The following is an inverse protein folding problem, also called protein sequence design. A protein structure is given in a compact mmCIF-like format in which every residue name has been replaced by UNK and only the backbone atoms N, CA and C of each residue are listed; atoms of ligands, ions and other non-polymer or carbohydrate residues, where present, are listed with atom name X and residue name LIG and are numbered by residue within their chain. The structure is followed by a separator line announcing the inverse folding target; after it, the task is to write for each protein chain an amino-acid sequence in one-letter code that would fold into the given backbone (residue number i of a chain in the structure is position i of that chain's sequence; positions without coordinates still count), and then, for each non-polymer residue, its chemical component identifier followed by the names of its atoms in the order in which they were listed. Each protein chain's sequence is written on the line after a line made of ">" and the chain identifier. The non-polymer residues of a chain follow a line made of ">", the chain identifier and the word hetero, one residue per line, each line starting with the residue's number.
data_IF_188967935260
#
_entry.id   IF_188967935260
#
_cell.length_a   1.000
_cell.length_b   1.000
_cell.length_c   1.000
_cell.angle_alpha   90.00
_cell.angle_beta   90.00
_cell.angle_gamma   90.00
#
_symmetry.space_group_name_H-M   'P 1'
#
loop_
_entity.id
_entity.type
_entity.pdbx_description
1 polymer ?
#
# COMPACT_ATOMS: atom_id res chain seq x y z
N UNK A 1 2.85 5.79 27.44
CA UNK A 1 2.08 5.84 26.13
C UNK A 1 1.77 4.31 25.89
N UNK A 2 0.45 4.02 25.82
CA UNK A 2 0.22 2.34 25.59
C UNK A 2 0.50 1.89 24.11
N UNK A 3 1.09 0.93 24.05
CA UNK A 3 1.54 0.30 22.91
C UNK A 3 0.81 -1.14 22.97
N UNK A 4 0.23 -1.91 21.52
CA UNK A 4 0.08 -2.64 21.34
C UNK A 4 0.32 -3.34 20.24
N UNK A 5 0.46 -5.03 20.07
CA UNK A 5 0.75 -5.68 18.70
C UNK A 5 -0.44 -6.03 18.15
N UNK A 6 -0.78 -5.75 17.12
CA UNK A 6 -1.72 -6.49 15.82
C UNK A 6 -1.08 -7.32 15.04
N UNK A 7 -1.22 -8.36 15.28
CA UNK A 7 -0.84 -9.82 13.98
C UNK A 7 -1.33 -8.73 12.24
N UNK A 8 -0.47 -8.75 11.25
CA UNK A 8 -0.87 -8.76 9.87
C UNK A 8 -1.28 -10.22 9.76
N UNK A 9 -2.35 -10.36 9.64
CA UNK A 9 -3.06 -11.72 9.64
C UNK A 9 -2.77 -11.97 8.28
N UNK A 10 -2.15 -13.76 8.44
CA UNK A 10 -1.36 -14.24 7.43
C UNK A 10 -3.03 -15.39 6.92
N UNK A 11 -3.58 -15.59 5.52
CA UNK A 11 -4.61 -16.71 5.59
C UNK A 11 -4.87 -17.67 6.82
N UNK A 12 -6.04 -17.82 6.49
CA UNK A 12 -7.53 -18.84 7.14
C UNK A 12 -7.95 -19.08 8.70
N UNK A 13 -6.91 -17.88 9.26
CA UNK A 13 -7.45 -17.04 10.48
C UNK A 13 -8.51 -16.24 10.52
N UNK A 14 -9.87 -16.15 11.41
CA UNK A 14 -10.13 -14.69 11.60
C UNK A 14 -9.49 -13.22 11.86
N UNK A 15 -9.37 -12.56 11.34
CA UNK A 15 -8.89 -11.35 12.17
C UNK A 15 -9.05 -10.74 13.44
N UNK A 16 -7.91 -10.60 14.09
CA UNK A 16 -7.79 -10.08 15.67
C UNK A 16 -8.66 -9.49 15.82
N UNK A 17 -9.97 -9.56 16.42
CA UNK A 17 -10.24 -8.34 17.01
C UNK A 17 -10.54 -7.52 18.04
N UNK A 18 -9.02 -7.87 18.81
CA UNK A 18 -8.41 -7.05 19.40
C UNK A 18 -6.77 -7.03 19.40
N UNK A 19 -6.35 -5.71 20.04
CA UNK A 19 -5.06 -5.67 19.82
C UNK A 19 -4.43 -6.07 21.37
N UNK A 20 -3.04 -6.59 21.53
CA UNK A 20 -2.51 -7.49 22.54
C UNK A 20 -1.40 -6.04 23.11
N UNK A 21 -1.77 -5.78 24.37
CA UNK A 21 -0.53 -5.02 24.96
C UNK A 21 0.29 -5.26 25.01
N UNK A 22 1.56 -4.58 24.45
CA UNK A 22 2.86 -4.41 24.52
C UNK A 22 3.32 -4.76 26.21
N UNK A 23 4.39 -5.59 26.48
CA UNK A 23 4.53 -5.85 27.67
C UNK A 23 5.46 -4.29 28.34
N UNK A 24 4.95 -3.93 29.22
CA UNK A 24 5.71 -2.47 29.98
C UNK A 24 7.41 -2.01 29.78
N UNK A 25 8.03 -3.23 30.49
CA UNK A 25 9.19 -3.26 29.82
C UNK A 25 9.47 -3.54 28.57
N UNK A 26 9.17 -3.65 27.93
CA UNK A 26 9.41 -3.61 26.04
C UNK A 26 8.95 -2.41 25.44
N UNK A 27 7.83 -1.80 25.95
CA UNK A 27 7.56 -0.56 25.52
C UNK A 27 8.28 0.65 25.97
N UNK A 28 8.70 0.82 27.31
CA UNK A 28 9.53 1.47 27.76
C UNK A 28 10.93 1.29 27.18
N UNK A 29 11.22 0.22 27.02
CA UNK A 29 12.66 -0.21 26.46
C UNK A 29 12.23 0.35 24.54
N UNK A 30 11.69 0.47 23.73
CA UNK A 30 11.31 0.96 22.64
C UNK A 30 11.53 2.62 22.75
N UNK A 31 10.53 3.26 23.40
CA UNK A 31 10.44 4.44 23.93
C UNK A 31 11.79 5.12 24.08
N UNK A 32 12.28 4.31 24.91
CA UNK A 32 13.95 4.69 25.05
C UNK A 32 15.08 4.88 24.16
N UNK A 33 14.64 3.84 22.97
CA UNK A 33 15.27 3.56 21.80
C UNK A 33 15.55 3.92 20.74
N UNK A 34 13.81 4.69 20.51
CA UNK A 34 13.28 5.62 19.50
C UNK A 34 13.98 6.86 19.55
N UNK A 35 14.42 7.25 20.95
CA UNK A 35 14.87 8.42 21.31
C UNK A 35 16.77 8.16 21.32
N UNK A 36 17.03 7.71 20.80
CA UNK A 36 18.33 7.00 21.14
C UNK A 36 19.35 7.28 22.62
N UNK A 37 17.95 6.81 23.59
CA UNK A 37 18.72 6.63 25.19
C UNK A 37 18.43 5.71 25.49
N UNK A 38 18.32 4.72 24.87
CA UNK A 38 18.59 3.39 25.26
C UNK A 38 19.92 3.25 26.20
N UNK A 39 19.86 2.07 27.28
CA UNK A 39 20.96 1.42 27.69
C UNK A 39 21.33 0.11 26.79
N UNK A 40 22.74 -0.90 26.90
CA UNK A 40 23.02 -2.10 25.70
C UNK A 40 21.55 -2.88 26.56
N UNK A 41 21.41 -3.02 27.88
CA UNK A 41 20.35 -4.24 28.01
C UNK A 41 18.77 -3.65 27.18
N UNK A 42 18.49 -2.31 27.30
CA UNK A 42 17.48 -1.80 26.30
C UNK A 42 17.37 -2.19 24.89
N UNK A 43 18.67 -1.98 24.43
CA UNK A 43 19.03 -2.25 23.17
C UNK A 43 18.56 -3.45 22.62
N UNK A 44 19.73 -4.28 23.03
CA UNK A 44 19.01 -6.03 22.65
C UNK A 44 17.51 -6.50 22.91
N UNK A 45 17.15 -5.58 23.95
CA UNK A 45 15.69 -6.16 24.34
C UNK A 45 14.59 -5.53 22.78
N UNK A 46 15.24 -4.72 22.19
CA UNK A 46 14.36 -3.88 21.53
C UNK A 46 14.34 -4.52 20.26
N UNK A 47 15.60 -5.54 19.95
CA UNK A 47 16.06 -6.10 19.06
C UNK A 47 15.22 -6.93 18.95
N UNK A 48 15.31 -7.79 20.01
CA UNK A 48 14.88 -9.20 20.40
C UNK A 48 13.24 -9.00 20.24
N UNK A 49 12.76 -7.77 20.32
CA UNK A 49 11.09 -7.03 19.91
C UNK A 49 10.80 -7.12 18.38
N UNK A 50 11.65 -6.56 18.04
CA UNK A 50 11.83 -6.22 15.96
C UNK A 50 11.54 -7.57 15.47
N UNK A 51 12.36 -8.50 15.72
CA UNK A 51 12.61 -9.75 15.45
C UNK A 51 10.95 -10.59 15.74
N UNK A 52 10.77 -11.09 16.96
CA UNK A 52 9.95 -11.21 17.48
C UNK A 52 8.71 -10.65 16.62
N UNK A 53 8.32 -9.57 16.19
CA UNK A 53 7.34 -8.96 15.49
C UNK A 53 7.55 -9.20 13.93
N UNK A 54 8.84 -8.77 13.65
CA UNK A 54 8.87 -9.67 12.11
C UNK A 54 8.24 -11.00 11.84
N UNK A 55 9.06 -11.86 12.69
CA UNK A 55 8.79 -13.36 12.47
C UNK A 55 7.15 -13.92 12.79
N UNK A 56 6.76 -12.95 13.72
CA UNK A 56 5.16 -13.32 13.80
C UNK A 56 4.39 -12.64 12.89
N UNK A 57 4.61 -11.39 11.57
CA UNK A 57 4.77 -10.67 10.74
C UNK A 57 3.36 -9.73 11.87
N UNK A 58 3.69 -8.76 12.75
CA UNK A 58 2.69 -7.97 13.25
C UNK A 58 3.13 -6.53 12.96
N UNK A 59 2.18 -5.47 13.28
CA UNK A 59 2.03 -4.05 13.58
C UNK A 59 2.21 -4.00 14.65
N UNK A 60 3.22 -2.32 14.88
CA UNK A 60 2.46 -2.33 16.38
C UNK A 60 1.68 -0.76 16.51
N UNK A 61 0.81 -1.07 16.94
CA UNK A 61 -0.38 -0.19 17.32
C UNK A 61 0.05 0.91 18.53
N UNK A 62 0.01 2.42 18.10
CA UNK A 62 0.47 3.47 19.14
C UNK A 62 -1.11 3.76 19.53
N UNK A 63 -0.54 3.30 20.46
CA UNK A 63 -2.39 4.49 21.65
C UNK A 63 -2.23 6.06 21.38
N UNK A 64 -1.53 6.48 20.93
CA UNK A 64 -1.86 8.16 21.03
C UNK A 64 -2.92 8.84 21.13
N UNK A 65 -3.61 8.29 19.74
CA UNK A 65 -4.52 9.10 19.76
C UNK A 65 -5.74 9.19 20.68
N UNK A 66 -5.35 7.63 21.80
CA UNK A 66 -7.40 7.03 22.42
C UNK A 66 -7.92 6.28 21.71
N UNK A 67 -7.61 6.20 20.26
CA UNK A 67 -8.75 6.10 19.55
C UNK A 67 -8.26 4.24 18.79
N UNK A 68 -9.47 3.20 19.64
CA UNK A 68 -8.52 1.96 19.08
C UNK A 68 -9.50 1.73 18.14
N UNK A 69 -10.28 2.58 17.44
CA UNK A 69 -10.67 1.76 15.99
C UNK A 69 -9.82 2.31 14.63
N UNK A 70 -9.06 2.96 15.04
CA UNK A 70 -8.14 3.19 14.22
C UNK A 70 -6.60 3.69 14.37
N UNK A 71 -5.71 2.82 15.44
CA UNK A 71 -4.53 3.32 15.85
C UNK A 71 -3.63 3.52 14.92
N UNK A 72 -2.86 4.72 14.94
CA UNK A 72 -1.59 5.10 14.24
C UNK A 72 -0.70 2.78 14.22
N UNK A 73 -0.22 2.88 13.18
CA UNK A 73 0.28 1.58 13.29
C UNK A 73 1.80 2.14 12.70
N UNK A 74 2.95 1.14 12.94
CA UNK A 74 4.38 1.21 12.63
C UNK A 74 4.76 -0.38 12.64
N UNK A 75 4.90 -0.63 11.59
CA UNK A 75 5.86 -1.84 10.58
C UNK A 75 6.95 -2.25 11.05
N UNK A 76 7.45 -3.50 11.28
CA UNK A 76 9.08 -3.64 10.98
C UNK A 76 9.33 -3.99 9.73
N UNK A 77 10.47 -3.21 9.48
CA UNK A 77 10.95 -3.18 7.85
C UNK A 77 12.38 -3.71 7.98
N UNK A 78 13.12 -4.48 7.09
CA UNK A 78 14.41 -4.87 7.22
C UNK A 78 15.32 -3.10 6.56
N UNK A 79 16.66 -3.00 6.82
CA UNK A 79 17.26 -1.66 6.29
C UNK A 79 18.18 -2.20 5.20
N UNK A 80 18.07 -1.60 3.99
CA UNK A 80 18.56 -1.98 3.11
C UNK A 80 20.25 -2.22 2.75
N UNK A 81 20.86 -3.43 2.26
CA UNK A 81 21.43 -3.85 2.38
C UNK A 81 23.18 -3.09 2.50
N UNK A 82 22.93 -1.79 2.86
CA UNK A 82 24.57 -0.92 3.08
C UNK A 82 24.80 -0.94 4.52
N UNK A 83 23.81 -1.12 5.58
CA UNK A 83 23.28 -0.91 6.96
C UNK A 83 23.27 -1.98 7.58
N UNK A 84 24.05 -3.42 7.26
CA UNK A 84 24.34 -4.58 8.00
C UNK A 84 23.11 -5.06 8.44
N UNK A 85 21.71 -4.91 7.85
CA UNK A 85 20.42 -6.08 8.06
C UNK A 85 20.02 -5.90 9.08
N UNK A 86 20.07 -4.42 9.61
CA UNK A 86 19.14 -3.99 10.83
C UNK A 86 17.09 -4.21 10.54
N UNK A 87 17.03 -4.56 11.49
CA UNK A 87 15.56 -3.82 11.52
C UNK A 87 15.18 -2.80 11.97
N UNK A 88 14.51 -1.61 11.68
CA UNK A 88 13.93 -1.05 11.98
C UNK A 88 12.21 -0.37 11.84
N UNK A 89 11.74 0.22 12.57
CA UNK A 89 10.13 0.65 12.61
C UNK A 89 10.06 2.15 12.10
N UNK A 90 9.11 1.57 10.83
CA UNK A 90 8.32 2.58 9.55
C UNK A 90 7.07 2.90 9.83
N UNK A 91 6.82 3.89 10.00
CA UNK A 91 5.27 4.54 9.87
C UNK A 91 4.64 4.38 8.55
N UNK A 92 3.46 3.72 8.64
CA UNK A 92 2.53 3.29 7.61
C UNK A 92 1.87 4.70 7.38
N UNK A 93 2.33 5.31 6.43
CA UNK A 93 1.48 6.48 5.28
C UNK A 93 0.00 6.27 4.98
N UNK A 94 -0.38 5.23 4.74
CA UNK A 94 -1.95 4.85 4.63
C UNK A 94 -3.22 4.57 5.74
N UNK A 95 -1.97 5.35 7.38
CA UNK A 95 -3.06 5.04 8.42
C UNK A 95 -3.48 6.19 8.62
N UNK A 96 -3.95 6.04 9.98
CA UNK A 96 -4.14 6.97 10.89
C UNK A 96 -2.89 7.72 11.37
N UNK A 97 -2.83 9.00 11.31
CA UNK A 97 -1.91 10.16 12.07
C UNK A 97 -1.19 9.88 13.34
N UNK A 98 -0.40 9.83 13.17
CA UNK A 98 -0.40 10.13 15.15
C UNK A 98 -0.57 11.65 15.46
N UNK A 99 -1.04 11.44 16.62
CA UNK A 99 -0.91 13.26 17.17
C UNK A 99 0.74 13.92 17.24
N UNK A 100 0.44 15.20 16.59
CA UNK A 100 1.81 16.16 16.48
C UNK A 100 2.60 15.98 17.83
N UNK A 101 1.86 15.51 19.08
CA UNK A 101 2.92 15.48 20.54
C UNK A 101 3.40 14.07 20.43
N UNK A 102 3.22 12.72 20.29
CA UNK A 102 3.49 11.44 19.86
C UNK A 102 4.44 11.25 20.00
N UNK A 103 5.56 10.66 20.02
CA UNK A 103 7.22 10.20 19.75
C UNK A 103 6.75 9.91 18.72
N UNK A 104 6.30 8.80 18.19
CA UNK A 104 6.07 8.37 16.62
C UNK A 104 5.55 9.01 15.82
N UNK A 105 5.68 10.22 15.78
CA UNK A 105 4.70 11.03 14.74
C UNK A 105 6.04 11.28 13.95
N UNK A 106 7.33 11.66 14.28
CA UNK A 106 8.20 11.59 12.91
C UNK A 106 9.43 10.28 12.30
N UNK A 107 9.68 10.25 11.72
CA UNK A 107 10.87 9.04 11.44
C UNK A 107 11.63 9.13 12.67
N UNK A 108 12.03 7.39 12.81
CA UNK A 108 13.17 7.35 14.16
C UNK A 108 14.37 8.28 13.76
N UNK A 109 14.55 9.14 14.66
CA UNK A 109 16.30 9.55 14.18
C UNK A 109 17.42 8.86 14.09
N UNK A 110 17.89 9.31 12.90
CA UNK A 110 18.88 7.75 12.27
C UNK A 110 20.06 8.64 13.43
N UNK A 111 20.66 7.38 13.93
CA UNK A 111 22.08 7.99 14.68
C UNK A 111 23.10 8.18 13.25
N UNK A 112 23.46 9.04 13.05
CA UNK A 112 24.47 8.83 11.78
C UNK A 112 25.05 10.46 12.47
N UNK A 113 26.35 10.61 12.67
CA UNK A 113 26.96 11.18 12.66
C UNK A 113 27.05 12.72 13.56
N UNK A 114 27.79 12.99 14.78
CA UNK A 114 28.09 14.53 15.07
C UNK A 114 28.08 15.50 13.78
N UNK A 115 27.19 16.51 14.16
CA UNK A 115 26.94 17.85 13.23
C UNK A 115 26.06 17.36 11.75
N UNK A 116 24.60 17.54 12.41
CA UNK A 116 24.07 17.42 11.02
C UNK A 116 22.33 18.12 11.83
N UNK A 117 22.25 19.24 12.72
CA UNK A 117 20.87 19.90 13.01
C UNK A 117 20.25 20.18 11.81
N UNK A 118 19.51 19.12 11.26
CA UNK A 118 17.86 19.43 10.34
C UNK A 118 17.14 19.28 11.36
N UNK A 119 15.93 20.71 11.72
CA UNK A 119 15.10 20.29 12.43
C UNK A 119 14.02 20.12 11.42
N UNK A 120 13.07 19.58 11.59
CA UNK A 120 11.71 19.16 10.90
C UNK A 120 11.68 18.00 9.93
N UNK A 121 11.46 16.90 10.22
CA UNK A 121 11.30 16.03 9.32
C UNK A 121 9.64 15.77 9.35
N UNK A 122 9.38 16.05 7.91
CA UNK A 122 8.32 16.39 7.61
C UNK A 122 7.12 15.86 8.05
N UNK A 123 6.00 17.32 8.81
CA UNK A 123 5.06 17.02 9.62
C UNK A 123 3.83 16.40 8.52
N UNK A 124 2.73 15.80 8.70
CA UNK A 124 1.61 15.46 8.26
C UNK A 124 1.22 16.09 6.82
N UNK A 125 1.65 15.68 5.90
CA UNK A 125 1.01 16.24 4.92
C UNK A 125 -0.35 15.35 4.38
N UNK A 126 -1.32 15.86 4.36
CA UNK A 126 -2.55 15.41 4.09
C UNK A 126 -2.40 14.94 2.50
N UNK A 127 -2.72 13.36 2.47
CA UNK A 127 -2.36 12.94 0.96
C UNK A 127 -2.73 13.85 -0.10
N UNK A 128 -2.35 14.12 -0.87
CA UNK A 128 -2.64 15.10 -2.06
C UNK A 128 -3.40 14.21 -2.90
N UNK A 129 -4.53 14.51 -3.49
CA UNK A 129 -5.33 13.38 -4.28
C UNK A 129 -4.60 13.05 -5.58
N UNK A 130 -4.57 12.25 -6.32
CA UNK A 130 -3.57 11.83 -7.11
C UNK A 130 -4.81 11.88 -8.59
N UNK A 131 -4.19 12.53 -9.88
CA UNK A 131 -4.87 12.39 -10.64
C UNK A 131 -5.12 10.79 -11.55
N UNK A 132 -6.81 11.20 -11.52
CA UNK A 132 -7.43 10.14 -12.41
C UNK A 132 -7.42 10.03 -13.34
N UNK A 133 -7.17 10.65 -14.04
CA UNK A 133 -6.59 10.87 -15.77
C UNK A 133 -5.78 10.28 -16.15
N UNK A 134 -5.07 9.23 -16.57
CA UNK A 134 -4.06 8.69 -17.63
C UNK A 134 -3.87 9.77 -18.53
N UNK A 135 -3.06 10.67 -18.64
CA UNK A 135 -2.33 10.92 -19.28
C UNK A 135 -1.21 10.19 -20.17
N UNK A 136 -1.22 9.39 -21.21
CA UNK A 136 0.21 8.71 -21.84
C UNK A 136 0.79 9.86 -21.44
N UNK A 137 1.95 10.55 -21.11
CA UNK A 137 2.71 11.20 -21.21
C UNK A 137 2.97 11.63 -23.06
N UNK A 138 2.50 12.65 -23.68
CA UNK A 138 2.78 13.02 -24.78
C UNK A 138 4.11 13.59 -24.81
N UNK A 139 5.37 12.77 -25.21
CA UNK A 139 6.86 13.20 -24.78
C UNK A 139 7.17 12.56 -24.47
N UNK A 140 8.11 11.49 -25.31
CA UNK A 140 9.49 10.88 -25.48
C UNK A 140 10.58 12.01 -25.33
N UNK A 141 10.95 12.78 -24.93
CA UNK A 141 11.89 13.89 -24.57
C UNK A 141 12.01 14.75 -24.02
N UNK A 142 12.72 14.78 -22.68
CA UNK A 142 13.78 15.30 -22.03
C UNK A 142 14.21 14.73 -20.84
N UNK A 143 14.58 14.07 -20.10
CA UNK A 143 15.98 13.23 -19.11
C UNK A 143 16.72 12.17 -19.72
N UNK A 144 16.80 12.22 -20.89
CA UNK A 144 18.70 11.19 -21.23
C UNK A 144 19.48 12.17 -20.22
N UNK A 145 19.83 11.85 -19.05
CA UNK A 145 20.96 11.88 -18.17
C UNK A 145 20.74 11.23 -17.26
N UNK A 146 21.86 10.16 -17.89
CA UNK A 146 22.50 8.86 -16.89
C UNK A 146 21.40 8.08 -16.18
N UNK A 147 21.12 6.99 -16.82
CA UNK A 147 21.51 6.16 -16.20
C UNK A 147 22.55 4.59 -16.47
N UNK A 148 23.13 4.85 -16.41
CA UNK A 148 24.58 4.27 -16.80
C UNK A 148 23.93 2.54 -16.51
N UNK A 149 24.26 1.59 -16.80
CA UNK A 149 24.50 0.10 -17.01
C UNK A 149 24.53 -0.50 -15.61
N UNK A 150 23.52 -1.73 -15.48
CA UNK A 150 23.61 -2.64 -14.31
C UNK A 150 23.30 -1.91 -13.04
N UNK A 151 22.29 -2.23 -12.99
CA UNK A 151 21.45 -1.74 -11.78
C UNK A 151 20.45 -3.02 -11.28
N UNK A 152 20.83 -3.90 -10.81
CA UNK A 152 20.18 -4.75 -9.85
C UNK A 152 19.12 -4.69 -9.48
N UNK A 153 17.70 -5.05 -9.15
CA UNK A 153 16.74 -4.78 -9.50
C UNK A 153 16.41 -4.45 -8.10
N UNK A 154 16.48 -3.27 -7.81
CA UNK A 154 16.42 -2.39 -6.18
C UNK A 154 14.92 -2.91 -5.70
N UNK A 155 14.92 -3.45 -4.87
CA UNK A 155 14.01 -3.95 -3.41
C UNK A 155 13.59 -2.54 -2.90
N UNK A 156 13.81 -1.15 -3.00
CA UNK A 156 13.53 -0.06 -3.30
C UNK A 156 12.54 0.60 -3.62
N UNK A 157 11.54 0.82 -2.72
CA UNK A 157 10.61 1.63 -3.09
C UNK A 157 8.96 1.69 -3.61
N UNK A 158 8.06 0.63 -3.29
CA UNK A 158 6.93 0.03 -3.89
C UNK A 158 5.99 1.36 -4.25
N UNK A 159 6.21 1.65 -3.20
CA UNK A 159 5.18 2.99 -3.00
C UNK A 159 5.14 4.47 -4.10
N UNK A 160 6.38 4.58 -4.25
CA UNK A 160 6.59 5.49 -5.18
C UNK A 160 5.61 5.32 -6.80
N UNK A 161 4.90 3.90 -6.82
CA UNK A 161 4.59 3.36 -8.19
C UNK A 161 3.03 4.26 -8.28
N UNK A 162 3.12 5.12 -9.01
CA UNK A 162 1.66 5.76 -9.76
C UNK A 162 0.69 4.93 -9.58
N UNK A 163 0.11 4.07 -9.69
CA UNK A 163 -0.91 2.90 -9.29
C UNK A 163 -1.39 3.03 -7.64
N UNK A 164 0.26 2.68 -7.32
CA UNK A 164 0.10 2.41 -5.57
C UNK A 164 -0.16 3.30 -5.18
N UNK A 165 -0.10 4.42 -5.33
CA UNK A 165 -0.16 6.11 -4.48
C UNK A 165 -2.18 6.18 -4.98
N UNK A 166 -2.53 5.81 -6.38
CA UNK A 166 -4.05 5.72 -6.45
C UNK A 166 -4.67 4.78 -5.63
N UNK A 167 -4.61 3.65 -5.94
CA UNK A 167 -4.80 2.77 -5.26
C UNK A 167 -5.19 3.11 -3.32
N UNK A 168 -3.58 3.19 -2.93
CA UNK A 168 -3.64 3.32 -1.09
C UNK A 168 -4.67 5.07 -1.08
N UNK A 169 -4.56 5.77 -1.63
CA UNK A 169 -5.53 7.35 -1.58
C UNK A 169 -6.56 6.56 -1.50
N UNK A 170 -6.81 6.07 -2.88
CA UNK A 170 -8.85 5.64 -2.77
C UNK A 170 -9.23 4.66 -1.30
N UNK A 171 -8.45 3.26 -0.84
CA UNK A 171 -8.51 2.61 0.49
C UNK A 171 -8.32 3.75 1.47
N UNK A 172 -7.76 4.91 1.42
CA UNK A 172 -7.55 5.67 2.79
C UNK A 172 -9.15 6.56 2.95
N UNK A 173 -9.54 7.03 1.63
CA UNK A 173 -10.69 8.02 1.41
C UNK A 173 -11.72 7.49 1.52
N UNK A 174 -12.17 6.13 1.41
CA UNK A 174 -13.13 4.95 1.48
C UNK A 174 -12.88 4.41 2.68
N UNK A 175 -11.88 4.88 3.82
CA UNK A 175 -12.16 4.04 5.02
C UNK A 175 -11.94 2.83 5.10
N UNK A 176 -11.74 1.71 4.07
CA UNK A 176 -11.63 0.61 4.39
C UNK A 176 -10.29 0.13 4.30
N UNK A 177 -9.29 1.24 4.64
CA UNK A 177 -7.92 0.18 5.20
C UNK A 177 -7.96 0.77 6.89
N UNK A 178 -8.40 0.34 7.29
CA UNK A 178 -8.50 0.80 8.84
C UNK A 178 -8.90 -0.57 9.82
N UNK A 179 -8.73 -0.59 10.75
CA UNK A 179 -7.86 -1.72 11.97
C UNK A 179 -8.75 -1.04 13.31
N UNK A 180 -9.92 -1.93 13.60
CA UNK A 180 -10.37 -3.49 13.43
C UNK A 180 -11.30 -3.22 12.51
N UNK A 181 -11.66 -4.24 11.39
CA UNK A 181 -12.79 -3.92 9.97
C UNK A 181 -13.65 -3.31 10.81
N UNK A 182 -14.08 -1.91 10.26
CA UNK A 182 -15.74 -1.99 10.52
C UNK A 182 -16.58 -2.93 9.74
N UNK A 183 -17.49 -3.67 10.48
CA UNK A 183 -18.60 -5.13 10.36
C UNK A 183 -19.58 -4.22 9.52
N UNK A 184 -19.95 -4.96 8.27
CA UNK A 184 -21.84 -4.37 8.13
C UNK A 184 -21.74 -3.41 6.27
N UNK A 185 -20.71 -3.04 5.95
CA UNK A 185 -20.00 -2.46 4.77
C UNK A 185 -19.42 -3.21 3.70
N UNK A 186 -19.36 -3.26 2.67
CA UNK A 186 -18.35 -3.98 1.45
C UNK A 186 -17.12 -2.81 1.17
N UNK A 187 -16.04 -3.49 1.32
CA UNK A 187 -15.15 -2.72 0.84
C UNK A 187 -14.90 -2.00 -0.77
N UNK A 188 -15.59 -3.03 -1.57
CA UNK A 188 -16.44 -2.51 -3.00
C UNK A 188 -17.45 -1.29 -3.07
N UNK A 189 -18.36 -1.62 -2.28
CA UNK A 189 -19.49 -0.58 -2.09
C UNK A 189 -18.89 0.70 -1.25
N UNK A 190 -18.47 0.86 -0.94
CA UNK A 190 -17.40 2.00 0.18
C UNK A 190 -16.55 2.94 -1.05
N UNK A 191 -15.84 1.75 -2.08
CA UNK A 191 -14.90 2.90 -2.69
C UNK A 191 -15.93 3.11 -3.68
N UNK A 192 -16.67 2.61 -4.52
CA UNK A 192 -17.55 2.84 -5.61
C UNK A 192 -18.52 3.98 -5.09
N UNK A 193 -19.00 4.13 -3.94
CA UNK A 193 -19.67 5.46 -3.18
C UNK A 193 -18.88 6.79 -3.22
N UNK A 194 -17.64 6.58 -3.05
CA UNK A 194 -16.58 7.42 -3.10
C UNK A 194 -16.60 8.27 -4.27
N UNK A 195 -16.25 6.88 -5.53
CA UNK A 195 -15.93 7.30 -6.94
C UNK A 195 -17.13 8.15 -7.30
N UNK A 196 -18.40 7.97 -7.00
CA UNK A 196 -19.28 8.81 -7.32
C UNK A 196 -19.16 10.58 -6.95
N UNK A 197 -18.20 10.25 -6.52
CA UNK A 197 -17.93 12.50 -5.88
C UNK A 197 -16.51 12.85 -6.42
N UNK A 198 -15.73 11.74 -7.24
CA UNK A 198 -14.28 11.96 -7.44
C UNK A 198 -14.87 12.16 -9.39
N UNK A 199 -15.01 13.61 -9.55
CA UNK A 199 -14.99 14.22 -11.08
C UNK A 199 -13.76 13.83 -11.70
N UNK A 200 -13.74 13.25 -12.73
CA UNK A 200 -12.45 13.34 -13.51
C UNK A 200 -12.33 14.10 -14.97
N UNK A 201 -13.39 14.95 -15.60
CA UNK A 201 -13.90 15.59 -16.61
C UNK A 201 -15.52 16.33 -16.56
N UNK A 202 -15.37 17.25 -16.87
CA UNK A 202 -17.06 18.05 -16.61
C UNK A 202 -17.93 16.65 -16.43
N UNK A 203 -19.08 16.67 -16.11
CA UNK A 203 -19.66 14.95 -15.98
C UNK A 203 -19.41 13.72 -15.88
N UNK A 204 -17.86 13.46 -16.07
CA UNK A 204 -17.02 12.08 -15.89
C UNK A 204 -16.99 11.78 -14.61
N UNK A 205 -17.72 11.32 -13.74
CA UNK A 205 -16.72 10.86 -12.45
C UNK A 205 -16.44 9.32 -12.66
N UNK A 206 -15.44 9.40 -11.56
CA UNK A 206 -14.79 8.11 -11.62
C UNK A 206 -15.61 6.57 -11.58
N UNK A 207 -16.72 6.54 -10.50
CA UNK A 207 -17.64 5.78 -10.67
C UNK A 207 -18.47 5.06 -11.92
N UNK A 208 -17.93 6.29 -12.67
CA UNK A 208 -18.47 5.31 -14.28
C UNK A 208 -16.97 4.57 -15.03
N UNK A 209 -16.34 4.86 -14.55
CA UNK A 209 -14.74 4.32 -15.22
C UNK A 209 -14.32 3.14 -14.18
N UNK A 210 -14.47 2.81 -13.07
CA UNK A 210 -13.56 2.07 -11.81
C UNK A 210 -14.50 1.03 -12.04
N UNK A 211 -14.25 -0.13 -11.76
CA UNK A 211 -14.71 -1.93 -11.68
C UNK A 211 -14.12 -1.48 -10.73
N UNK A 212 -14.99 -2.93 -9.61
CA UNK A 212 -14.63 -3.55 -8.72
C UNK A 212 -14.74 -4.82 -8.48
N UNK A 213 -15.42 -5.55 -9.71
CA UNK A 213 -15.12 -6.87 -9.70
C UNK A 213 -14.40 -7.82 -10.98
N UNK A 214 -14.14 -8.84 -10.72
CA UNK A 214 -13.31 -9.93 -11.42
C UNK A 214 -14.00 -10.07 -13.09
N UNK A 215 -15.73 -10.30 -13.11
CA UNK A 215 -16.19 -10.45 -14.42
C UNK A 215 -16.34 -8.85 -14.72
N UNK A 216 -15.80 -7.57 -14.77
CA UNK A 216 -15.93 -6.66 -15.22
C UNK A 216 -14.48 -6.86 -16.81
N UNK A 217 -14.02 -7.96 -16.69
CA UNK A 217 -13.15 -8.75 -17.95
C UNK A 217 -13.34 -9.39 -17.96
N UNK A 218 -14.03 -10.29 -17.53
CA UNK A 218 -14.50 -11.56 -18.25
C UNK A 218 -15.68 -11.60 -19.00
N UNK A 219 -16.79 -10.61 -19.03
CA UNK A 219 -18.28 -10.09 -19.38
C UNK A 219 -18.21 -9.23 -20.41
N UNK A 220 -17.06 -8.49 -20.58
CA UNK A 220 -16.57 -7.12 -21.25
C UNK A 220 -17.71 -6.05 -20.29
N UNK A 221 -17.75 -5.68 -19.17
CA UNK A 221 -18.35 -4.74 -18.66
C UNK A 221 -18.07 -3.51 -18.71
N UNK A 222 -16.71 -3.37 -19.06
CA UNK A 222 -15.71 -2.36 -19.26
C UNK A 222 -15.71 -1.39 -20.58
N UNK A 223 -16.71 -2.01 -21.36
CA UNK A 223 -16.88 -1.47 -22.48
C UNK A 223 -18.21 0.37 -22.48
N UNK A 224 -19.13 -0.08 -21.40
CA UNK A 224 -19.18 0.95 -21.19
C UNK A 224 -18.83 2.47 -20.98
N UNK A 225 -17.50 2.31 -19.95
CA UNK A 225 -16.40 3.14 -19.60
C UNK A 225 -15.72 3.33 -20.58
N UNK A 226 -15.26 2.73 -21.89
CA UNK A 226 -14.36 3.01 -22.64
C UNK A 226 -15.63 4.18 -23.51
N UNK A 227 -16.58 3.91 -23.82
CA UNK A 227 -17.82 4.79 -24.61
C UNK A 227 -17.97 5.94 -23.92
N UNK A 228 -17.86 5.83 -22.41
CA UNK A 228 -18.10 7.57 -21.87
C UNK A 228 -16.65 8.19 -21.70
N UNK A 229 -15.60 7.87 -21.70
CA UNK A 229 -13.86 8.32 -22.13
C UNK A 229 -14.49 9.32 -23.68
N UNK A 230 -14.54 7.76 -24.41
CA UNK A 230 -14.89 8.75 -26.03
C UNK A 230 -15.80 10.12 -26.33
N UNK A 231 -17.14 9.85 -25.56
CA UNK A 231 -17.76 10.89 -25.26
C UNK A 231 -17.48 12.37 -25.06
N UNK A 232 -16.21 11.93 -24.41
CA UNK A 232 -15.80 13.46 -23.76
C UNK A 232 -14.41 13.64 -24.32
N UNK A 233 -14.16 12.95 -25.49
CA UNK A 233 -13.05 13.63 -26.39
C UNK A 233 -11.80 13.02 -25.63
N UNK A 234 -11.62 12.02 -25.01
CA UNK A 234 -10.96 11.32 -23.87
C UNK A 234 -10.21 10.16 -24.41
N UNK A 235 -8.84 9.36 -24.31
CA UNK A 235 -8.23 7.86 -25.23
C UNK A 235 -9.28 6.92 -24.04
N UNK A 236 -9.70 6.16 -24.59
CA UNK A 236 -11.13 4.98 -23.72
C UNK A 236 -10.13 4.39 -22.99
N UNK A 237 -10.19 4.88 -21.77
CA UNK A 237 -9.35 3.32 -20.52
C UNK A 237 -10.73 3.50 -19.38
N UNK A 238 -10.50 2.83 -18.37
CA UNK A 238 -11.09 2.63 -17.16
C UNK A 238 -10.06 1.75 -16.53
N UNK A 239 -10.42 2.44 -14.82
CA UNK A 239 -10.01 1.77 -13.62
C UNK A 239 -10.38 0.48 -13.38
N UNK A 240 -9.92 -0.48 -12.95
CA UNK A 240 -10.06 -1.82 -12.21
C UNK A 240 -9.22 -2.04 -11.11
N UNK A 241 -10.14 -2.42 -9.91
CA UNK A 241 -9.30 -2.80 -8.62
C UNK A 241 -10.40 -3.98 -8.39
N UNK A 242 -9.29 -4.82 -8.30
CA UNK A 242 -10.03 -6.42 -8.16
C UNK A 242 -9.03 -7.06 -7.30
N UNK A 243 -9.11 -8.34 -6.44
CA UNK A 243 -8.48 -9.35 -5.90
C UNK A 243 -7.77 -10.28 -7.16
N UNK A 244 -6.71 -10.46 -6.30
CA UNK A 244 -6.11 -11.46 -6.95
C UNK A 244 -5.37 -12.51 -6.57
N UNK A 245 -5.14 -13.94 -6.27
CA UNK A 245 -4.72 -14.92 -5.61
C UNK A 245 -3.22 -15.26 -5.79
N UNK A 246 -2.77 -14.82 -7.07
CA UNK A 246 -1.41 -14.82 -8.01
C UNK A 246 -0.51 -13.70 -8.48
N UNK A 247 0.68 -13.22 -8.56
CA UNK A 247 0.88 -12.49 -9.27
C UNK A 247 2.32 -13.06 -9.67
N UNK A 248 2.43 -12.84 -11.10
CA UNK A 248 4.30 -12.83 -11.64
C UNK A 248 4.90 -11.67 -12.11
N UNK A 249 5.12 -11.02 -11.82
CA UNK A 249 5.99 -9.69 -12.57
C UNK A 249 7.04 -10.11 -13.61
N UNK A 250 7.49 -11.36 -13.45
CA UNK A 250 8.72 -11.53 -14.46
C UNK A 250 7.45 -12.39 -15.36
N UNK A 251 6.81 -13.31 -15.46
CA UNK A 251 6.01 -13.54 -17.15
C UNK A 251 4.80 -12.87 -17.13
N UNK A 252 4.66 -11.91 -15.99
CA UNK A 252 3.35 -10.90 -16.82
C UNK A 252 1.97 -11.35 -16.77
N UNK A 253 2.07 -12.07 -15.51
CA UNK A 253 0.37 -12.13 -15.70
C UNK A 253 0.09 -12.51 -13.69
N UNK A 254 -1.41 -12.23 -13.88
CA UNK A 254 -2.14 -12.17 -12.25
C UNK A 254 -3.11 -13.43 -12.42
N UNK A 255 -3.28 -13.99 -11.59
CA UNK A 255 -4.69 -14.99 -11.58
C UNK A 255 -6.42 -14.19 -10.83
N UNK A 256 -6.72 -13.85 -11.13
CA UNK A 256 -8.19 -13.07 -10.18
C UNK A 256 -8.78 -14.40 -9.13
N UNK A 257 -9.18 -14.05 -8.07
CA UNK A 257 -9.55 -14.48 -6.89
C UNK A 257 -11.11 -15.35 -7.79
N UNK A 258 -10.70 -16.87 -7.56
CA UNK A 258 -11.46 -17.61 -7.72
C UNK A 258 -11.68 -18.06 -9.35
N UNK A 259 -10.61 -17.59 -9.77
CA UNK A 259 -10.39 -17.73 -11.21
C UNK A 259 -9.64 -18.90 -11.76
N UNK A 260 -9.50 -19.78 -12.36
CA UNK A 260 -8.83 -20.98 -12.57
C UNK A 260 -7.85 -20.89 -13.48
N UNK A 261 -7.85 -19.91 -14.51
CA UNK A 261 -6.71 -19.31 -15.75
C UNK A 261 -6.04 -17.83 -15.39
N UNK A 262 -4.81 -17.56 -15.58
CA UNK A 262 -4.41 -16.79 -15.36
C UNK A 262 -4.51 -15.82 -16.22
N UNK A 263 -4.46 -14.58 -16.36
CA UNK A 263 -4.57 -12.98 -17.12
C UNK A 263 -3.40 -12.50 -17.24
N UNK A 264 -2.80 -12.51 -18.35
CA UNK A 264 -2.09 -11.79 -19.01
C UNK A 264 -2.02 -10.07 -18.83
N UNK A 265 -1.19 -9.59 -18.15
CA UNK A 265 -0.47 -8.18 -18.15
C UNK A 265 0.19 -7.38 -19.56
N UNK A 266 -0.60 -6.68 -20.16
CA UNK A 266 -0.25 -6.30 -21.42
C UNK A 266 1.22 -5.42 -21.75
N UNK A 267 1.02 -4.21 -20.46
CA UNK A 267 1.93 -3.69 -20.26
C UNK A 267 2.99 -4.11 -18.80
N UNK A 268 3.14 -2.68 -18.24
CA UNK A 268 4.01 -3.11 -17.28
C UNK A 268 3.19 -3.38 -15.68
N UNK A 269 3.61 -4.73 -15.01
CA UNK A 269 3.25 -5.57 -13.77
C UNK A 269 4.25 -5.14 -13.00
N UNK A 270 3.84 -4.32 -11.59
CA UNK A 270 4.87 -4.32 -10.47
C UNK A 270 3.64 -4.91 -9.72
N UNK A 271 4.69 -5.50 -8.82
CA UNK A 271 4.41 -6.54 -7.74
C UNK A 271 5.13 -5.85 -6.01
N UNK A 272 3.74 -5.67 -4.98
CA UNK A 272 4.61 -5.20 -3.62
C UNK A 272 5.64 -6.09 -3.60
N UNK A 273 7.04 -5.96 -3.22
CA UNK A 273 8.19 -7.18 -2.69
C UNK A 273 8.57 -7.65 -4.08
N UNK A 274 8.28 -7.75 -5.44
CA UNK A 274 8.75 -8.26 -6.19
C UNK A 274 8.24 -9.83 -6.61
N UNK A 275 8.71 -10.65 -7.56
CA UNK A 275 8.52 -11.80 -7.77
C UNK A 275 8.87 -12.93 -6.82
N UNK A 276 9.66 -12.62 -5.97
CA UNK A 276 10.83 -13.56 -4.99
C UNK A 276 10.48 -13.34 -3.57
N UNK A 277 9.50 -12.18 -3.22
CA UNK A 277 8.62 -12.52 -1.75
C UNK A 277 7.88 -13.67 -1.96
N UNK A 278 7.67 -14.28 -0.84
CA UNK A 278 7.06 -15.59 -0.77
C UNK A 278 5.33 -15.06 -0.20
N UNK A 279 5.25 -14.43 -0.86
CA UNK A 279 3.45 -13.57 -0.81
C UNK A 279 2.88 -14.15 -1.17
N UNK A 280 2.04 -15.25 -0.25
CA UNK A 280 1.41 -16.23 -0.42
C UNK A 280 -0.49 -15.79 -0.09
N UNK A 281 0.11 -13.93 0.11
CA UNK A 281 -1.12 -13.70 0.18
C UNK A 281 -2.60 -12.58 -0.51
N UNK A 282 -3.88 -12.91 -0.65
CA UNK A 282 -4.47 -12.45 -1.27
C UNK A 282 -3.99 -10.92 -1.77
N UNK A 283 -4.10 -10.73 -2.76
CA UNK A 283 -3.38 -8.85 -3.08
C UNK A 283 -4.64 -8.42 -3.85
N UNK A 284 -4.51 -7.41 -3.47
CA UNK A 284 -5.52 -6.02 -4.60
C UNK A 284 -4.33 -5.74 -5.50
N UNK A 285 -5.06 -5.75 -6.99
CA UNK A 285 -5.16 -5.48 -7.95
C UNK A 285 -5.28 -3.96 -8.32
N UNK A 286 -4.66 -2.77 -8.80
CA UNK A 286 -5.02 -1.89 -9.00
C UNK A 286 -4.54 -1.59 -10.99
N UNK A 287 -5.14 -2.13 -11.56
CA UNK A 287 -4.94 -1.62 -12.98
C UNK A 287 -5.63 -0.60 -14.08
N UNK A 288 -5.06 -0.19 -15.02
CA UNK A 288 -4.99 0.40 -15.87
C UNK A 288 -5.58 -0.35 -17.29
N UNK A 289 -6.95 -0.52 -17.96
CA UNK A 289 -7.26 -1.30 -18.82
C UNK A 289 -7.81 -0.18 -19.86
N UNK A 290 -7.56 -0.23 -21.42
CA UNK A 290 -7.04 0.81 -22.06
C UNK A 290 -8.00 -0.21 -23.37
N UNK A 291 -8.76 0.31 -24.44
CA UNK A 291 -9.08 0.19 -25.80
C UNK A 291 -8.13 0.55 -26.85
N UNK A 292 -7.31 -0.09 -27.55
CA UNK A 292 -6.32 0.35 -28.39
C UNK A 292 -7.41 1.12 -29.77
N UNK A 293 -6.92 1.61 -30.86
CA UNK A 293 -6.95 1.76 -32.33
C UNK A 293 -7.78 0.38 -32.97
N UNK A 294 -7.65 -0.38 -32.90
CA UNK A 294 -7.91 -2.21 -33.20
C UNK A 294 -9.04 -2.54 -32.82
N UNK A 295 -9.41 -2.08 -31.83
CA UNK A 295 -10.46 -2.07 -30.98
C UNK A 295 -10.01 -3.76 -30.20
N UNK A 296 -8.64 -3.71 -29.80
CA UNK A 296 -8.12 -4.57 -28.56
C UNK A 296 -8.17 -4.02 -27.48
N UNK A 297 -8.46 -4.23 -26.29
CA UNK A 297 -8.66 -3.92 -24.85
C UNK A 297 -7.69 -4.68 -24.33
N UNK A 298 -6.89 -3.77 -23.84
CA UNK A 298 -5.37 -4.47 -23.11
C UNK A 298 -5.53 -4.39 -21.68
N UNK A 299 -4.67 -4.52 -20.74
CA UNK A 299 -4.03 -4.35 -19.05
C UNK A 299 -3.07 -4.04 -19.77
N UNK A 300 -3.04 -2.41 -19.65
CA UNK A 300 -1.86 -1.11 -20.31
C UNK A 300 -1.01 -1.39 -18.94
N UNK A 301 -1.27 -1.25 -17.76
CA UNK A 301 -0.66 -1.28 -16.63
C UNK A 301 -1.09 -1.46 -15.09
N UNK A 302 -0.47 -2.21 -14.55
CA UNK A 302 -1.71 -3.04 -13.25
C UNK A 302 -0.28 -3.02 -11.82
N UNK A 303 -0.66 -2.68 -10.80
CA UNK A 303 -0.01 -2.87 -9.48
C UNK A 303 -0.36 -3.50 -8.51
N UNK A 304 0.50 -5.15 -8.02
CA UNK A 304 -0.02 -5.74 -7.08
C UNK A 304 0.02 -5.24 -5.64
N UNK A 305 -0.91 -5.04 -4.90
CA UNK A 305 -0.53 -5.46 -3.14
C UNK A 305 -0.83 -6.25 -2.35
N UNK A 306 -0.24 -6.51 -1.53
CA UNK A 306 -1.02 -7.58 -0.34
C UNK A 306 -1.97 -7.21 0.45
N UNK A 307 -2.95 -7.64 0.35
CA UNK A 307 -4.11 -7.36 1.37
C UNK A 307 -4.47 -8.50 2.58
N UNK A 308 -5.32 -7.85 3.82
CA UNK A 308 -5.52 -9.18 4.91
C UNK A 308 -6.09 -9.73 4.63
N UNK A 309 -7.11 -10.18 3.88
CA UNK A 309 -8.31 -10.88 3.46
C UNK A 309 -8.89 -10.18 1.90
N UNK A 310 -9.45 -11.22 1.27
CA UNK A 310 -10.20 -10.88 -0.25
C UNK A 310 -11.45 -10.20 0.10
N UNK A 311 -11.61 -10.54 1.31
CA UNK A 311 -13.22 -9.02 1.91
C UNK A 311 -12.53 -8.24 2.26
N UNK A 312 -11.53 -8.10 2.51
CA UNK A 312 -11.13 -7.57 4.10
C UNK A 312 -9.50 -6.39 3.38
N UNK A 313 -9.74 -5.27 2.25
CA UNK A 313 -8.62 -4.65 1.52
C UNK A 313 -8.19 -3.37 2.24
N UNK A 314 -7.27 -4.42 3.80
CA UNK A 314 -6.10 -3.59 4.29
C UNK A 314 -4.83 -3.86 3.54
N UNK A 315 -4.49 -3.15 3.15
CA UNK A 315 -2.97 -2.91 2.66
C UNK A 315 -1.98 -3.85 4.08
N UNK A 316 -1.34 -4.59 3.57
CA UNK A 316 -0.10 -5.04 3.92
C UNK A 316 1.15 -5.14 3.65
N UNK A 317 2.37 -4.69 4.40
CA UNK A 317 3.80 -4.75 4.46
C UNK A 317 4.02 -6.30 4.36
N UNK A 318 4.32 -6.87 2.99
CA UNK A 318 4.99 -7.55 3.30
C UNK A 318 6.03 -8.23 4.06
N UNK A 319 6.47 -9.30 4.45
CA UNK A 319 7.37 -9.87 5.55
C UNK A 319 8.98 -9.46 4.92
#
# INVERSE_FOLDING_TARGET
>A
MALSTIPKHPIGKPPPQRAVPLDRIDADALTRWWESMESPAQHERVLSLLDRLHASGSWLACGCTGNCDNPPLLAVARRSAGHGGNLSLRRMMDRAAHRPDCRFAFEQREREGEGGANPMSEGVGEAIRPDFLFHESSGMNDHRQRESTEREPSEGHSSNHPLARRMLWLLHEAKVNTWPRPYGTSDRKALLKLAEQIELAQGLFLRDVLYCDARAWREGWMESGFHKYQKHGLKPQVWWLCEIDQASQKEGFVRLAGATQTTRIDGKLAVYGGDGAAVRYPMLMCALVGKLTDGSVKILQAYAHPIQALDWWLPVDSN
#
